data_IF_123257775731
#
_entry.id   IF_123257775731
#
_cell.length_a   1.000
_cell.length_b   1.000
_cell.length_c   1.000
_cell.angle_alpha   90.00
_cell.angle_beta   90.00
_cell.angle_gamma   90.00
#
_symmetry.space_group_name_H-M   'P 1'
#
loop_
_entity.id
_entity.type
_entity.pdbx_description
1 polymer ?
#
# COMPACT_ATOMS: atom_id res chain seq x y z
N UNK A 1 26.76 18.84 42.83
CA UNK A 1 25.86 18.40 42.56
C UNK A 1 24.63 18.59 43.44
N UNK A 2 23.52 19.50 43.13
CA UNK A 2 22.95 19.89 44.97
C UNK A 2 22.19 18.87 44.97
N UNK A 3 21.88 18.42 46.01
CA UNK A 3 20.95 17.41 46.98
C UNK A 3 19.40 16.77 46.12
N UNK A 4 18.96 17.69 45.48
CA UNK A 4 18.12 17.62 45.03
C UNK A 4 18.01 17.28 43.64
N UNK A 5 18.94 17.28 42.69
CA UNK A 5 19.16 16.89 41.35
C UNK A 5 19.84 15.50 41.44
N UNK A 6 20.26 14.97 42.37
CA UNK A 6 20.16 13.37 42.48
C UNK A 6 19.24 12.22 43.70
N UNK A 7 18.24 13.50 43.78
CA UNK A 7 16.44 12.41 44.04
C UNK A 7 16.39 12.40 43.29
N UNK A 8 16.20 13.13 42.52
CA UNK A 8 15.72 12.86 40.62
C UNK A 8 15.84 12.21 39.51
N UNK A 9 17.08 12.30 40.05
CA UNK A 9 18.03 11.32 38.97
C UNK A 9 17.59 10.06 39.39
N UNK A 10 17.53 9.53 41.09
CA UNK A 10 16.94 8.36 41.42
C UNK A 10 15.80 8.29 41.30
N UNK A 11 14.54 9.14 41.19
CA UNK A 11 13.20 9.09 40.78
C UNK A 11 13.34 7.93 39.22
N UNK A 12 13.62 9.39 38.20
CA UNK A 12 13.85 8.98 37.02
C UNK A 12 14.49 7.18 36.76
N UNK A 13 15.45 6.77 37.33
CA UNK A 13 15.47 5.13 37.59
C UNK A 13 14.60 4.60 37.75
N UNK A 14 14.53 4.82 38.81
CA UNK A 14 12.95 3.57 39.29
C UNK A 14 11.66 3.59 38.46
N UNK A 15 11.70 4.79 37.78
CA UNK A 15 10.53 4.91 37.02
C UNK A 15 10.65 4.42 35.92
N UNK A 16 11.91 4.04 35.04
CA UNK A 16 12.22 3.40 34.00
C UNK A 16 12.68 1.89 33.77
N UNK A 17 13.03 1.89 35.32
CA UNK A 17 12.53 0.40 35.73
C UNK A 17 11.35 -0.84 35.42
N UNK A 18 10.28 0.44 36.64
CA UNK A 18 9.03 0.26 35.91
C UNK A 18 8.49 -0.20 34.89
N UNK A 19 8.64 1.73 34.01
CA UNK A 19 8.93 0.98 32.33
C UNK A 19 8.87 -0.05 31.83
N UNK A 20 10.12 -0.09 31.92
CA UNK A 20 10.48 -1.72 31.19
C UNK A 20 9.33 -2.36 31.44
N UNK A 21 9.72 -2.84 32.85
CA UNK A 21 9.01 -3.88 32.96
C UNK A 21 7.60 -3.92 32.65
N UNK A 22 6.84 -3.30 32.56
CA UNK A 22 5.61 -2.52 31.62
C UNK A 22 5.11 -2.95 30.38
N UNK A 23 6.49 -2.85 29.56
CA UNK A 23 6.48 -2.59 27.85
C UNK A 23 6.76 -4.22 28.10
N UNK A 24 7.50 -5.25 28.70
CA UNK A 24 7.60 -6.41 29.02
C UNK A 24 6.46 -7.43 29.25
N UNK A 25 5.54 -6.62 30.18
CA UNK A 25 4.71 -7.76 30.48
C UNK A 25 3.20 -7.12 29.10
N UNK A 26 3.38 -6.11 28.83
CA UNK A 26 2.32 -5.58 27.25
C UNK A 26 2.97 -6.46 26.37
N UNK A 27 4.23 -6.57 26.26
CA UNK A 27 4.62 -7.49 24.73
C UNK A 27 4.27 -9.27 25.00
N UNK A 28 4.39 -9.59 26.30
CA UNK A 28 4.07 -10.96 26.78
C UNK A 28 2.58 -11.42 26.61
N UNK A 29 1.74 -9.91 27.34
CA UNK A 29 0.33 -9.98 26.40
C UNK A 29 -0.19 -10.16 25.45
N UNK A 30 0.18 -9.30 24.76
CA UNK A 30 0.53 -9.13 22.96
C UNK A 30 0.58 -10.32 22.88
N UNK A 31 1.50 -11.45 22.50
CA UNK A 31 2.20 -12.29 22.31
C UNK A 31 1.00 -13.39 22.33
N UNK A 32 0.80 -13.85 23.58
CA UNK A 32 -0.06 -14.54 24.17
C UNK A 32 -1.44 -13.97 23.56
N UNK A 33 -2.33 -13.08 23.32
CA UNK A 33 -3.34 -12.45 22.20
C UNK A 33 -3.47 -13.21 21.44
N UNK A 34 -2.34 -12.66 20.71
CA UNK A 34 -2.05 -13.19 19.10
C UNK A 34 -1.59 -14.90 18.64
N UNK A 35 -1.44 -15.52 19.83
CA UNK A 35 -1.40 -16.73 19.89
C UNK A 35 -2.91 -17.32 19.98
N UNK A 36 -3.65 -16.75 20.85
CA UNK A 36 -5.21 -17.41 21.04
C UNK A 36 -6.31 -16.84 19.89
N UNK A 37 -5.60 -15.45 19.43
CA UNK A 37 -6.45 -15.34 18.19
C UNK A 37 -5.72 -16.10 17.02
N UNK A 38 -4.72 -16.29 16.63
CA UNK A 38 -4.30 -17.38 15.75
C UNK A 38 -4.93 -19.22 16.34
N UNK A 39 -4.65 -19.59 17.35
CA UNK A 39 -5.80 -20.68 17.76
C UNK A 39 -7.45 -20.96 17.62
N UNK A 40 -8.00 -19.53 17.46
CA UNK A 40 -9.48 -19.41 17.31
C UNK A 40 -9.78 -19.64 16.20
N UNK A 41 -8.94 -18.32 15.02
CA UNK A 41 -8.83 -18.69 14.04
C UNK A 41 -9.03 -20.15 12.97
N UNK A 42 -7.65 -20.74 13.44
CA UNK A 42 -7.51 -22.23 13.11
C UNK A 42 -8.47 -23.19 13.66
N UNK A 43 -9.08 -23.21 14.54
CA UNK A 43 -10.45 -23.64 15.36
C UNK A 43 -11.44 -23.64 14.26
N UNK A 44 -11.67 -22.37 13.92
CA UNK A 44 -13.11 -21.71 13.13
C UNK A 44 -12.61 -22.60 11.53
N UNK A 45 -11.61 -23.01 11.05
CA UNK A 45 -10.97 -23.11 10.02
C UNK A 45 -11.36 -24.96 10.09
N UNK A 46 -10.94 -25.25 10.84
CA UNK A 46 -11.19 -26.61 11.68
C UNK A 46 -12.67 -27.07 11.56
N UNK A 47 -13.82 -26.46 11.93
CA UNK A 47 -14.96 -26.19 12.41
C UNK A 47 -15.90 -26.41 11.17
N UNK A 48 -15.18 -25.50 10.05
CA UNK A 48 -16.05 -25.44 8.86
C UNK A 48 -15.59 -26.85 7.95
N UNK A 49 -14.76 -27.49 8.07
CA UNK A 49 -14.24 -28.92 7.67
C UNK A 49 -15.42 -29.81 7.90
N UNK A 50 -16.29 -29.73 9.08
CA UNK A 50 -17.17 -30.81 9.68
C UNK A 50 -18.47 -30.99 9.88
N UNK A 51 -19.04 -29.65 8.76
CA UNK A 51 -19.79 -29.31 8.31
C UNK A 51 -20.38 -28.81 7.19
N UNK A 52 -20.05 -30.34 6.28
CA UNK A 52 -20.15 -30.15 4.83
C UNK A 52 -21.79 -30.52 4.60
N UNK A 53 -22.44 -28.99 4.41
CA UNK A 53 -23.74 -28.94 3.36
C UNK A 53 -23.22 -28.96 2.01
N UNK A 54 -23.48 -30.04 1.69
CA UNK A 54 -23.33 -30.59 0.25
C UNK A 54 -24.77 -29.91 -0.61
N UNK A 55 -24.31 -28.78 -1.51
CA UNK A 55 -25.18 -28.17 -2.37
C UNK A 55 -25.93 -30.02 -3.37
N UNK A 56 -27.16 -29.19 -3.67
CA UNK A 56 -27.98 -30.06 -4.56
C UNK A 56 -27.56 -29.68 -5.82
N UNK A 57 -27.68 -30.52 -7.01
CA UNK A 57 -27.36 -30.21 -8.33
C UNK A 57 -28.66 -30.03 -9.13
N UNK A 58 -28.88 -29.22 -9.27
CA UNK A 58 -30.39 -29.34 -10.67
C UNK A 58 -30.00 -29.78 -12.20
N UNK A 59 -30.44 -30.68 -12.34
CA UNK A 59 -30.13 -31.45 -13.93
C UNK A 59 -32.16 -31.50 -14.35
N UNK A 60 -32.39 -31.38 -15.54
CA UNK A 60 -33.53 -31.43 -16.73
C UNK A 60 -34.63 -31.20 -16.61
N UNK A 61 -34.85 -30.38 -17.61
CA UNK A 61 -36.01 -30.22 -18.87
C UNK A 61 -37.50 -30.49 -18.58
N UNK A 62 -38.18 -29.79 -19.19
CA UNK A 62 -38.82 -30.35 -20.91
C UNK A 62 -38.97 -28.83 -21.17
N UNK A 63 -38.84 -28.92 -22.77
CA UNK A 63 -39.30 -28.13 -23.92
C UNK A 63 -40.66 -27.24 -24.02
N UNK A 64 -40.44 -25.92 -24.67
CA UNK A 64 -40.91 -26.10 -25.96
C UNK A 64 -41.26 -24.46 -26.38
N UNK A 65 -40.21 -23.86 -27.67
CA UNK A 65 -40.11 -22.79 -28.68
C UNK A 65 -40.20 -21.75 -27.93
N UNK A 66 -39.09 -20.32 -28.93
CA UNK A 66 -39.26 -19.50 -29.60
C UNK A 66 -38.36 -19.14 -30.12
N UNK A 67 -37.49 -18.80 -31.07
CA UNK A 67 -36.48 -18.13 -31.90
C UNK A 67 -36.13 -16.64 -31.29
N UNK A 68 -35.12 -15.96 -31.49
CA UNK A 68 -34.33 -15.72 -32.74
C UNK A 68 -33.17 -14.90 -32.32
N UNK A 69 -32.15 -15.53 -32.71
CA UNK A 69 -30.94 -15.50 -33.72
C UNK A 69 -29.77 -14.61 -32.40
N UNK A 70 -28.26 -15.33 -32.95
CA UNK A 70 -27.61 -14.51 -32.96
C UNK A 70 -26.33 -14.38 -31.89
N UNK A 71 -25.04 -14.71 -31.45
CA UNK A 71 -23.84 -14.98 -32.48
C UNK A 71 -22.80 -15.52 -31.33
N UNK A 72 -22.47 -17.32 -31.41
CA UNK A 72 -20.87 -17.74 -31.51
C UNK A 72 -20.18 -17.42 -30.14
N UNK A 73 -20.12 -18.60 -29.40
CA UNK A 73 -18.34 -19.01 -29.36
C UNK A 73 -17.41 -18.30 -27.59
N UNK A 74 -17.59 -18.97 -26.60
CA UNK A 74 -16.75 -19.91 -26.50
C UNK A 74 -15.24 -19.97 -26.19
N UNK A 75 -14.29 -19.62 -24.94
CA UNK A 75 -13.78 -20.39 -24.46
C UNK A 75 -12.99 -21.53 -25.30
N UNK A 76 -11.07 -21.09 -24.99
CA UNK A 76 -10.12 -22.51 -25.27
C UNK A 76 -8.97 -21.79 -24.81
N UNK A 77 -8.30 -22.58 -23.73
CA UNK A 77 -6.77 -21.61 -23.55
C UNK A 77 -5.95 -22.12 -24.56
N UNK A 78 -4.45 -21.52 -24.39
CA UNK A 78 -3.88 -21.77 -24.77
C UNK A 78 -2.39 -20.99 -24.22
N UNK A 79 -1.58 -21.67 -23.39
CA UNK A 79 -0.32 -21.86 -23.25
C UNK A 79 0.19 -22.22 -24.47
N UNK A 80 0.59 -20.91 -24.98
CA UNK A 80 2.66 -21.70 -25.66
C UNK A 80 3.00 -20.42 -26.83
N UNK A 81 3.95 -19.78 -25.51
CA UNK A 81 5.35 -19.03 -26.44
C UNK A 81 5.12 -18.65 -28.00
N UNK A 82 4.88 -17.10 -27.72
CA UNK A 82 5.84 -16.60 -28.57
C UNK A 82 6.81 -15.95 -27.80
N UNK A 83 8.09 -16.50 -27.67
CA UNK A 83 9.15 -16.07 -27.31
C UNK A 83 9.85 -15.90 -28.73
N UNK A 84 9.66 -14.44 -29.19
CA UNK A 84 10.37 -13.70 -29.95
C UNK A 84 10.31 -12.16 -29.72
N UNK A 85 11.33 -11.15 -29.40
CA UNK A 85 11.46 -10.19 -29.14
C UNK A 85 10.20 -9.24 -29.29
N UNK A 86 9.25 -9.23 -27.86
CA UNK A 86 8.78 -8.11 -27.86
C UNK A 86 9.56 -7.83 -26.43
N UNK A 87 9.76 -6.44 -26.85
CA UNK A 87 10.43 -5.48 -25.87
C UNK A 87 8.94 -5.12 -24.56
N UNK A 88 9.13 -5.99 -23.74
CA UNK A 88 8.22 -5.99 -22.53
C UNK A 88 7.73 -4.66 -22.25
N UNK A 89 6.97 -3.89 -22.61
CA UNK A 89 6.73 -2.85 -22.13
C UNK A 89 6.41 -3.19 -20.47
N UNK A 90 6.65 -1.92 -19.68
CA UNK A 90 7.09 -2.45 -17.99
C UNK A 90 5.40 -2.03 -18.06
N UNK A 91 4.78 -2.83 -17.23
CA UNK A 91 3.60 -2.92 -16.62
C UNK A 91 3.86 -2.32 -14.81
N UNK A 92 2.17 -1.70 -15.09
CA UNK A 92 2.62 -0.99 -13.23
C UNK A 92 2.46 -2.19 -11.93
N UNK A 93 2.39 -3.17 -12.84
CA UNK A 93 2.94 -4.54 -11.37
C UNK A 93 4.40 -4.05 -11.24
N UNK A 94 5.68 -3.87 -11.61
CA UNK A 94 6.74 -3.44 -11.23
C UNK A 94 7.15 -2.46 -10.53
N UNK A 95 6.04 -1.37 -10.51
CA UNK A 95 6.10 -0.25 -8.93
C UNK A 95 5.67 -0.98 -7.59
N UNK A 96 6.21 -0.90 -6.71
CA UNK A 96 5.54 -1.06 -5.46
C UNK A 96 5.03 -0.21 -4.53
N UNK A 97 3.82 0.02 -5.32
CA UNK A 97 3.07 1.61 -4.55
C UNK A 97 1.90 0.67 -3.20
N UNK A 98 2.18 1.54 -2.47
CA UNK A 98 2.37 1.30 -0.73
C UNK A 98 1.36 2.51 -0.45
N UNK A 99 0.78 2.62 0.88
CA UNK A 99 -0.38 3.77 1.09
C UNK A 99 0.67 3.16 2.88
N UNK A 100 1.41 4.90 2.97
CA UNK A 100 2.35 5.47 3.98
C UNK A 100 1.69 6.67 4.48
N UNK A 101 1.67 6.51 6.25
CA UNK A 101 1.22 7.69 7.16
C UNK A 101 2.31 8.12 7.41
N UNK A 102 2.23 9.30 7.15
CA UNK A 102 3.63 10.39 7.37
C UNK A 102 3.62 10.43 8.92
N UNK A 103 4.49 10.24 9.85
CA UNK A 103 5.17 10.30 11.36
C UNK A 103 5.17 11.89 11.29
N UNK A 104 6.86 12.41 10.96
CA UNK A 104 7.07 13.68 11.33
C UNK A 104 7.84 14.14 9.86
N UNK A 105 8.15 15.39 10.19
CA UNK A 105 8.65 16.07 8.54
C UNK A 105 9.49 17.50 9.26
N UNK A 106 10.78 16.93 9.13
CA UNK A 106 11.89 18.21 9.55
C UNK A 106 12.13 18.72 8.19
N UNK A 107 12.80 19.78 8.24
CA UNK A 107 13.39 20.51 6.90
C UNK A 107 15.38 19.78 6.85
N UNK A 108 15.16 19.60 5.64
CA UNK A 108 16.80 19.10 5.55
C UNK A 108 17.60 20.30 6.02
N UNK A 109 18.78 19.85 7.38
CA UNK A 109 19.83 20.72 7.26
C UNK A 109 20.60 21.35 6.29
N UNK A 110 20.92 20.65 5.50
CA UNK A 110 21.63 21.44 4.41
C UNK A 110 20.67 21.40 2.80
N UNK A 111 19.25 21.99 2.69
CA UNK A 111 19.39 22.23 1.61
C UNK A 111 17.42 22.88 2.10
N UNK A 112 17.14 24.15 1.69
CA UNK A 112 15.52 24.73 2.56
C UNK A 112 14.55 24.22 1.40
N UNK A 113 15.38 23.59 0.40
CA UNK A 113 14.20 22.63 -0.73
C UNK A 113 13.91 21.80 -0.49
N UNK A 114 14.18 20.80 0.80
CA UNK A 114 13.93 19.43 0.80
C UNK A 114 13.28 19.10 2.15
N UNK A 115 12.48 18.58 2.87
CA UNK A 115 11.92 17.75 3.77
C UNK A 115 12.41 16.57 3.72
N UNK A 116 12.33 15.61 5.07
CA UNK A 116 12.50 14.65 5.48
C UNK A 116 11.78 14.08 6.09
N UNK A 117 10.97 13.41 5.44
CA UNK A 117 9.82 12.59 6.28
C UNK A 117 9.76 11.17 6.84
N UNK A 118 9.26 10.63 8.07
CA UNK A 118 9.43 9.34 8.35
C UNK A 118 7.90 9.00 8.11
N UNK A 119 7.89 8.18 6.96
CA UNK A 119 7.03 7.61 6.68
C UNK A 119 6.57 5.97 7.21
N UNK A 120 5.91 5.69 7.88
CA UNK A 120 5.40 4.48 8.24
C UNK A 120 4.63 3.86 7.19
N UNK A 121 5.01 2.53 6.95
CA UNK A 121 4.70 1.84 5.63
C UNK A 121 4.27 0.27 5.57
N UNK A 122 3.84 0.21 6.99
CA UNK A 122 3.48 -1.29 7.54
C UNK A 122 4.51 -2.30 7.68
N UNK A 123 6.18 -2.08 7.64
CA UNK A 123 6.94 -2.48 7.82
C UNK A 123 7.42 -1.79 9.53
N UNK A 124 9.07 -2.93 10.05
CA UNK A 124 9.22 -2.83 11.26
C UNK A 124 9.34 -1.86 11.72
N UNK A 125 10.45 -1.04 11.10
CA UNK A 125 10.99 0.49 10.74
C UNK A 125 10.38 1.36 9.79
N UNK A 126 9.59 2.46 10.79
CA UNK A 126 9.68 3.75 9.25
C UNK A 126 10.85 3.93 8.18
N UNK A 127 10.35 4.22 7.09
CA UNK A 127 11.52 4.70 6.16
C UNK A 127 11.42 6.32 6.06
N UNK A 128 12.70 6.33 5.65
CA UNK A 128 13.35 8.17 5.43
C UNK A 128 13.02 8.02 4.23
N UNK A 129 12.39 9.08 3.70
CA UNK A 129 11.70 9.86 2.49
C UNK A 129 12.58 11.43 2.36
N UNK A 130 12.89 11.77 1.70
CA UNK A 130 13.36 13.24 1.38
C UNK A 130 12.44 13.67 0.21
N UNK A 131 11.46 14.73 0.53
CA UNK A 131 10.56 15.57 -0.97
C UNK A 131 11.06 16.45 -0.96
N UNK A 132 10.95 17.29 -2.11
CA UNK A 132 11.31 18.11 -2.70
C UNK A 132 9.96 19.03 -2.99
N UNK A 133 9.08 19.02 -1.64
CA UNK A 133 7.63 19.82 -1.97
C UNK A 133 7.93 21.67 -1.20
N UNK A 134 8.70 21.71 -1.09
CA UNK A 134 9.17 22.94 -0.23
C UNK A 134 8.90 24.20 -1.37
N UNK A 135 9.20 23.63 -3.17
CA UNK A 135 8.72 24.65 -4.12
C UNK A 135 7.45 24.62 -4.25
N UNK A 136 6.15 23.91 -3.59
CA UNK A 136 4.70 23.79 -4.08
C UNK A 136 3.82 24.95 -3.33
N UNK A 137 5.09 24.63 -2.23
CA UNK A 137 4.24 26.14 -1.04
C UNK A 137 4.81 27.29 -1.28
N UNK A 138 5.94 27.58 -1.89
CA UNK A 138 6.32 28.83 -2.10
C UNK A 138 6.40 29.83 -3.36
N UNK A 139 6.11 30.29 -3.75
CA UNK A 139 6.21 30.63 -5.50
C UNK A 139 7.63 31.28 -5.82
N UNK A 140 8.60 30.75 -5.55
CA UNK A 140 10.05 31.27 -5.77
C UNK A 140 10.83 30.21 -5.92
N UNK A 141 11.13 29.17 -6.55
CA UNK A 141 12.42 28.75 -6.96
C UNK A 141 11.89 27.25 -8.17
N UNK A 142 12.56 27.93 -9.29
CA UNK A 142 12.78 26.71 -10.16
C UNK A 142 13.99 25.98 -10.02
N UNK A 143 13.67 24.57 -10.05
CA UNK A 143 14.94 23.58 -9.92
C UNK A 143 15.25 23.24 -11.36
N UNK A 144 16.45 22.92 -11.34
CA UNK A 144 17.57 22.42 -12.27
C UNK A 144 17.82 20.97 -12.26
N UNK A 145 17.91 20.45 -13.42
CA UNK A 145 18.54 19.33 -13.77
C UNK A 145 19.06 18.34 -13.12
N UNK A 146 17.95 16.61 -12.95
CA UNK A 146 18.08 15.27 -13.57
C UNK A 146 19.92 14.56 -13.03
N UNK A 147 18.41 13.63 -12.20
CA UNK A 147 20.04 12.39 -11.85
C UNK A 147 19.09 11.18 -12.71
N UNK A 148 20.40 10.99 -12.97
CA UNK A 148 20.28 9.94 -14.45
C UNK A 148 19.71 8.49 -13.54
N UNK A 149 18.53 8.20 -14.25
CA UNK A 149 18.30 6.94 -13.72
C UNK A 149 18.67 5.19 -14.29
N UNK A 150 18.97 4.62 -13.24
CA UNK A 150 19.36 3.16 -13.98
C UNK A 150 18.27 2.41 -13.27
N UNK A 151 16.69 2.94 -13.98
CA UNK A 151 15.76 2.14 -14.36
C UNK A 151 14.70 2.53 -14.38
N UNK A 152 14.54 2.64 -16.14
CA UNK A 152 14.03 3.28 -17.11
C UNK A 152 12.47 2.72 -17.36
N UNK A 153 12.41 2.15 -16.16
CA UNK A 153 10.65 1.64 -15.59
C UNK A 153 9.45 2.90 -15.64
N UNK A 154 10.30 3.52 -14.84
CA UNK A 154 9.58 4.69 -14.52
C UNK A 154 9.31 5.79 -15.33
N UNK A 155 9.99 6.14 -16.47
CA UNK A 155 9.65 6.84 -17.72
C UNK A 155 8.91 6.52 -18.47
N UNK A 156 8.97 5.34 -18.51
CA UNK A 156 8.29 4.90 -19.51
C UNK A 156 6.66 4.33 -19.58
N UNK A 157 6.74 4.19 -17.83
CA UNK A 157 5.40 4.28 -17.28
C UNK A 157 4.61 5.43 -17.15
N UNK A 158 5.06 6.59 -16.76
CA UNK A 158 4.69 7.94 -16.21
C UNK A 158 3.77 8.54 -17.29
N UNK A 159 3.83 7.85 -18.60
CA UNK A 159 3.11 8.69 -19.61
C UNK A 159 1.47 8.37 -19.10
N UNK A 160 1.40 7.23 -18.96
CA UNK A 160 0.42 6.14 -18.93
C UNK A 160 -0.43 6.60 -17.50
N UNK A 161 0.35 7.38 -16.33
CA UNK A 161 0.00 7.29 -15.15
C UNK A 161 -0.97 8.46 -15.21
N UNK A 162 -1.56 9.00 -15.22
CA UNK A 162 -2.94 10.39 -14.83
C UNK A 162 -4.04 10.19 -14.14
N UNK A 163 -4.13 11.37 -13.60
CA UNK A 163 -5.82 11.49 -12.82
C UNK A 163 -6.86 11.66 -14.09
N UNK A 164 -7.51 11.07 -13.60
CA UNK A 164 -9.08 11.12 -14.69
C UNK A 164 -9.72 12.76 -14.60
N UNK A 165 -10.98 12.74 -15.23
CA UNK A 165 -12.00 14.13 -15.00
C UNK A 165 -12.27 14.41 -13.65
N UNK A 166 -12.54 13.40 -12.78
CA UNK A 166 -13.16 13.15 -11.20
C UNK A 166 -11.40 13.58 -10.52
N UNK A 167 -10.57 13.38 -10.72
CA UNK A 167 -9.03 13.62 -10.25
C UNK A 167 -8.95 12.31 -9.92
N UNK A 168 -9.14 11.28 -10.10
CA UNK A 168 -8.77 9.65 -9.99
C UNK A 168 -7.45 9.40 -10.54
N UNK A 169 -6.30 8.70 -9.52
CA UNK A 169 -5.35 8.43 -9.96
C UNK A 169 -5.66 7.62 -11.05
N UNK A 170 -5.30 7.15 -11.60
CA UNK A 170 -5.52 5.66 -13.01
C UNK A 170 -4.19 5.77 -13.91
N UNK A 171 -4.05 4.87 -14.30
CA UNK A 171 -3.24 3.67 -14.65
C UNK A 171 -3.69 3.30 -16.55
N UNK A 172 -3.67 3.35 -17.63
CA UNK A 172 -4.45 3.60 -18.68
C UNK A 172 -5.41 3.01 -18.39
N UNK A 173 -6.39 4.03 -17.75
CA UNK A 173 -7.68 4.03 -17.33
C UNK A 173 -8.16 2.91 -16.11
N UNK A 174 -7.18 2.53 -15.70
CA UNK A 174 -7.53 1.63 -14.54
C UNK A 174 -7.08 2.22 -13.51
N UNK A 175 -8.24 2.86 -12.64
CA UNK A 175 -8.20 3.72 -11.30
C UNK A 175 -7.54 3.23 -9.82
N UNK A 176 -6.98 3.57 -9.24
CA UNK A 176 -6.47 3.36 -8.17
C UNK A 176 -6.73 2.94 -7.13
N UNK A 177 -7.25 1.84 -7.08
CA UNK A 177 -8.15 1.39 -5.41
C UNK A 177 -7.08 0.50 -4.23
N UNK A 178 -7.63 1.10 -2.90
CA UNK A 178 -6.86 0.53 -1.77
C UNK A 178 -8.42 -0.04 -1.14
N UNK A 179 -8.50 -1.25 -1.37
CA UNK A 179 -8.73 -2.72 -1.25
C UNK A 179 -9.39 -2.26 0.37
N UNK A 180 -10.92 -1.95 0.18
CA UNK A 180 -11.87 -2.13 1.11
C UNK A 180 -11.73 -0.55 1.52
N UNK A 181 -10.95 0.70 1.57
CA UNK A 181 -10.93 2.35 1.61
C UNK A 181 -11.43 2.93 0.85
N UNK A 182 -11.38 2.28 -0.70
CA UNK A 182 -11.61 3.42 -1.99
C UNK A 182 -10.88 3.93 -2.61
N UNK A 183 -10.64 4.45 -3.54
CA UNK A 183 -10.43 5.29 -4.70
C UNK A 183 -9.02 5.93 -3.91
N UNK A 184 -8.03 6.22 -4.67
CA UNK A 184 -7.04 7.31 -4.60
C UNK A 184 -7.36 8.57 -5.85
N UNK A 185 -7.51 9.68 -5.08
CA UNK A 185 -8.04 10.88 -5.80
C UNK A 185 -6.92 11.98 -5.31
N UNK A 186 -6.60 13.13 -6.22
CA UNK A 186 -6.30 14.28 -6.00
C UNK A 186 -7.14 15.50 -5.61
N UNK A 187 -7.26 16.42 -4.83
CA UNK A 187 -8.16 17.12 -4.51
C UNK A 187 -8.81 17.87 -5.75
N UNK A 188 -7.69 18.52 -6.48
CA UNK A 188 -8.41 19.54 -7.40
C UNK A 188 -7.70 19.40 -8.62
N UNK A 189 -6.69 18.73 -8.69
CA UNK A 189 -5.85 18.43 -10.04
C UNK A 189 -6.60 17.43 -10.99
N UNK A 190 -7.54 17.26 -11.77
CA UNK A 190 -7.96 16.81 -13.22
C UNK A 190 -7.26 16.82 -14.17
N UNK A 191 -7.37 15.22 -14.96
CA UNK A 191 -6.44 15.12 -16.31
C UNK A 191 -5.19 15.68 -16.17
N UNK A 192 -4.44 15.11 -14.74
CA UNK A 192 -2.59 15.61 -14.52
C UNK A 192 -2.41 14.74 -14.55
N UNK A 193 -0.85 15.18 -14.83
CA UNK A 193 0.55 13.92 -14.78
C UNK A 193 0.73 13.74 -13.33
N UNK A 194 0.74 12.52 -13.25
CA UNK A 194 1.56 11.94 -11.67
C UNK A 194 2.72 11.71 -11.96
N UNK A 195 3.73 12.06 -11.43
CA UNK A 195 5.16 12.35 -11.50
C UNK A 195 5.80 11.90 -10.23
#
# INVERSE_FOLDING_TARGET
MTKASVREEKKLLVENAKIKKDIDDLKKLLHDTQKRKRVLTAAIASKAALLGERAPPPQAAPDTRSETSLDAACLNGSDSACALMREQKPDVSRLDLRVGRILDVRKHPDSESLHIQEVELGEPAPRTVVSGLTNHICFLCEPEKELNPKQRIWERLQPDLCTDAKGVATYKGVAFEVRGKGLCRAPSVSNGEIK
#
